data_IF_253532283075
#
_entry.id   IF_253532283075
#
_cell.length_a   1.000
_cell.length_b   1.000
_cell.length_c   1.000
_cell.angle_alpha   90.00
_cell.angle_beta   90.00
_cell.angle_gamma   90.00
#
_symmetry.space_group_name_H-M   'P 1'
#
loop_
_entity.id
_entity.type
_entity.pdbx_description
1 polymer ?
#
# COMPACT_ATOMS: atom_id res chain seq x y z
N UNK A 1 -22.69 23.66 6.09
CA UNK A 1 -22.86 24.55 5.15
C UNK A 1 -22.37 24.21 3.87
N UNK A 2 -22.51 23.06 3.34
CA UNK A 2 -21.47 22.21 2.10
C UNK A 2 -22.19 21.83 0.88
N UNK A 3 -22.16 22.52 -0.38
CA UNK A 3 -22.52 22.31 -1.46
C UNK A 3 -23.45 20.95 -1.34
N UNK A 4 -23.80 20.61 -2.56
CA UNK A 4 -24.34 19.08 -2.94
C UNK A 4 -22.99 18.14 -3.22
N UNK A 5 -22.98 17.34 -2.30
CA UNK A 5 -21.91 16.52 -1.90
C UNK A 5 -22.64 15.23 -2.43
N UNK A 6 -21.70 14.74 -3.41
CA UNK A 6 -21.75 13.42 -4.07
C UNK A 6 -20.67 12.75 -2.89
N UNK A 7 -21.72 12.33 -2.28
CA UNK A 7 -20.86 10.90 -1.21
C UNK A 7 -20.86 9.35 -2.15
N UNK A 8 -20.28 8.48 -2.14
CA UNK A 8 -20.03 7.08 -2.37
C UNK A 8 -19.12 6.22 -1.10
N UNK A 9 -19.66 5.06 -1.14
CA UNK A 9 -18.47 4.47 -0.58
C UNK A 9 -16.99 3.72 -1.52
N UNK A 10 -16.05 4.08 -1.09
CA UNK A 10 -14.75 3.96 -2.42
C UNK A 10 -14.43 1.85 -1.57
N UNK A 11 -14.84 1.01 -2.70
CA UNK A 11 -14.31 0.04 -2.40
C UNK A 11 -12.77 -0.07 -2.37
N UNK A 12 -11.44 -0.64 -1.74
CA UNK A 12 -10.47 -1.13 -2.14
C UNK A 12 -9.81 -2.10 -2.00
N UNK A 13 -10.57 -2.96 -3.15
CA UNK A 13 -10.17 -4.43 -3.67
C UNK A 13 -8.46 -5.46 -3.38
N UNK A 14 -7.49 -4.23 -2.81
CA UNK A 14 -6.19 -5.06 -2.75
C UNK A 14 -5.77 -4.86 -1.15
N UNK A 15 -5.16 -5.70 -1.00
CA UNK A 15 -4.13 -5.44 0.18
C UNK A 15 -4.07 -3.74 0.63
N UNK A 16 -4.80 -3.15 1.63
CA UNK A 16 -4.92 -2.11 2.10
C UNK A 16 -2.96 -1.54 2.53
N UNK A 17 -2.22 -1.55 1.63
CA UNK A 17 -0.91 -1.28 2.11
C UNK A 17 -1.13 0.21 1.12
N UNK A 18 -0.21 0.82 1.48
CA UNK A 18 -0.37 2.73 1.18
C UNK A 18 0.32 2.48 -0.50
N UNK A 19 1.67 1.64 -0.20
CA UNK A 19 1.91 2.46 -1.39
C UNK A 19 1.29 1.44 -2.86
N UNK A 20 0.76 0.22 -2.44
CA UNK A 20 -0.19 -0.10 -3.67
C UNK A 20 -1.38 0.31 -3.67
N UNK A 21 -1.96 0.97 -2.49
CA UNK A 21 -3.63 2.15 -2.62
C UNK A 21 -2.96 3.40 -3.26
N UNK A 22 -1.67 3.67 -3.36
CA UNK A 22 -1.09 5.08 -4.40
C UNK A 22 -1.05 5.05 -5.65
N UNK A 23 -0.95 3.49 -6.01
CA UNK A 23 -0.47 2.91 -7.33
C UNK A 23 -1.50 2.99 -8.05
N UNK A 24 -3.12 2.36 -7.16
CA UNK A 24 -4.05 2.02 -7.55
C UNK A 24 -4.67 3.38 -8.11
N UNK A 25 -4.77 4.45 -7.16
CA UNK A 25 -5.36 5.70 -7.04
C UNK A 25 -4.92 6.28 -8.17
N UNK A 26 -3.39 6.24 -8.63
CA UNK A 26 -2.95 6.95 -9.50
C UNK A 26 -2.89 6.45 -10.78
N UNK A 27 -2.54 5.31 -11.08
CA UNK A 27 -2.39 4.37 -12.30
C UNK A 27 -3.87 3.85 -12.86
N UNK A 28 -4.92 3.71 -12.03
CA UNK A 28 -5.96 3.29 -12.25
C UNK A 28 -6.10 1.90 -12.75
N UNK A 29 -5.27 0.98 -11.89
CA UNK A 29 -5.25 -0.47 -11.90
C UNK A 29 -5.22 -0.83 -10.74
N UNK A 30 -5.36 -2.36 -11.17
CA UNK A 30 -5.10 -3.10 -9.76
C UNK A 30 -3.79 -3.85 -9.91
N UNK A 31 -3.01 -3.31 -8.63
CA UNK A 31 -1.65 -3.72 -8.43
C UNK A 31 -1.83 -5.60 -8.44
N UNK A 32 -0.73 -6.13 -9.79
CA UNK A 32 -0.39 -7.32 -9.32
C UNK A 32 0.38 -7.69 -8.59
N UNK A 33 0.82 -9.05 -8.11
CA UNK A 33 1.42 -9.53 -7.03
C UNK A 33 2.62 -9.09 -7.47
N UNK A 34 3.28 -9.17 -9.10
CA UNK A 34 4.39 -8.76 -9.59
C UNK A 34 4.94 -7.39 -9.07
N UNK A 35 3.99 -6.83 -8.87
CA UNK A 35 3.98 -5.23 -8.76
C UNK A 35 4.19 -4.98 -7.41
N UNK A 36 3.89 -5.95 -6.46
CA UNK A 36 4.10 -6.05 -5.00
C UNK A 36 5.67 -5.99 -4.80
N UNK A 37 6.15 -7.47 -5.24
CA UNK A 37 7.36 -7.61 -5.26
C UNK A 37 8.42 -6.44 -6.16
N UNK A 38 8.15 -5.98 -7.09
CA UNK A 38 8.81 -4.76 -7.90
C UNK A 38 9.44 -3.52 -7.17
N UNK A 39 7.45 -3.13 -6.18
CA UNK A 39 7.60 -1.65 -5.96
C UNK A 39 8.41 -2.12 -4.64
N UNK A 40 8.77 -3.11 -4.05
CA UNK A 40 9.27 -3.23 -2.87
C UNK A 40 11.15 -2.71 -2.64
N UNK A 41 11.06 -3.48 -4.38
CA UNK A 41 12.30 -3.46 -5.04
C UNK A 41 13.08 -1.74 -5.14
N UNK A 42 11.80 -1.31 -6.28
CA UNK A 42 11.87 -0.05 -6.84
C UNK A 42 11.23 1.30 -5.64
N UNK A 43 12.11 2.45 -5.91
CA UNK A 43 11.36 3.65 -5.08
C UNK A 43 10.87 4.52 -6.02
N UNK A 44 10.36 4.33 -7.40
CA UNK A 44 9.83 5.54 -7.93
C UNK A 44 8.45 4.59 -9.08
N UNK A 45 7.57 4.81 -9.42
CA UNK A 45 6.33 4.53 -10.09
C UNK A 45 6.62 4.97 -11.50
N UNK A 46 6.76 3.38 -12.27
CA UNK A 46 7.30 4.18 -13.96
C UNK A 46 6.30 3.78 -14.52
N UNK A 47 5.14 3.63 -14.26
CA UNK A 47 3.95 3.19 -14.85
C UNK A 47 3.03 4.54 -15.48
N UNK A 48 2.75 4.35 -16.52
CA UNK A 48 1.58 5.69 -16.73
C UNK A 48 0.45 5.87 -15.58
N UNK A 49 0.40 7.06 -15.54
CA UNK A 49 -0.49 7.40 -13.84
C UNK A 49 -1.28 8.79 -14.04
N UNK A 50 -2.07 9.41 -13.35
CA UNK A 50 -2.87 11.14 -13.60
C UNK A 50 -1.74 12.03 -13.08
N UNK A 51 -0.64 11.91 -11.92
CA UNK A 51 0.00 13.09 -11.74
C UNK A 51 1.31 12.95 -12.82
N UNK A 52 1.62 12.05 -13.69
CA UNK A 52 2.30 12.41 -15.00
C UNK A 52 1.19 12.99 -16.46
N UNK A 53 0.17 12.28 -16.00
CA UNK A 53 -1.01 12.58 -17.15
C UNK A 53 -0.92 14.36 -17.03
N UNK A 54 -1.72 14.91 -15.20
CA UNK A 54 -1.64 16.24 -15.31
C UNK A 54 -0.22 17.33 -15.41
N UNK A 55 1.15 16.27 -15.78
CA UNK A 55 2.50 17.35 -15.35
C UNK A 55 2.04 17.18 -17.30
N UNK A 56 2.24 16.40 -18.05
CA UNK A 56 1.76 16.20 -19.32
C UNK A 56 1.28 17.33 -19.99
N UNK A 57 0.40 17.76 -19.21
CA UNK A 57 -0.84 18.83 -19.75
C UNK A 57 -0.09 20.27 -19.23
N UNK A 58 0.69 20.50 -18.37
CA UNK A 58 1.27 21.50 -17.94
C UNK A 58 0.65 22.52 -16.54
N UNK A 59 -0.10 21.19 -15.92
CA UNK A 59 -0.10 21.31 -14.80
C UNK A 59 0.86 21.38 -13.58
N UNK A 60 0.88 22.67 -12.46
CA UNK A 60 1.47 22.63 -11.75
C UNK A 60 1.17 22.03 -10.23
N UNK A 61 1.69 21.45 -9.80
CA UNK A 61 1.22 20.05 -8.51
C UNK A 61 1.68 20.29 -7.37
N UNK A 62 1.52 20.90 -6.49
CA UNK A 62 1.99 20.97 -5.00
C UNK A 62 1.16 20.08 -4.40
N UNK A 63 2.48 19.12 -3.62
CA UNK A 63 2.14 18.87 -2.41
C UNK A 63 2.33 18.58 -1.44
N UNK A 64 1.78 18.56 -0.17
CA UNK A 64 2.24 18.55 1.11
C UNK A 64 1.50 17.66 2.15
N UNK A 65 2.15 16.49 2.57
CA UNK A 65 2.02 14.85 3.41
C UNK A 65 3.68 14.47 3.33
N UNK A 66 3.45 12.98 3.48
CA UNK A 66 4.93 12.01 4.16
C UNK A 66 5.71 12.24 2.78
N UNK A 67 7.04 11.91 3.24
CA UNK A 67 7.87 11.82 2.17
C UNK A 67 8.05 10.22 0.96
N UNK A 68 7.45 9.54 1.33
CA UNK A 68 7.34 8.09 0.27
C UNK A 68 6.77 8.58 -0.86
N UNK A 69 5.70 9.83 -0.77
CA UNK A 69 5.10 10.30 -2.53
C UNK A 69 5.82 11.38 -3.27
N UNK A 70 7.55 11.84 -2.60
CA UNK A 70 8.75 12.13 -3.35
C UNK A 70 9.46 11.09 -3.21
N UNK A 71 9.61 9.96 -3.38
CA UNK A 71 9.98 8.80 -3.61
C UNK A 71 9.75 7.99 -4.87
N UNK A 72 8.11 8.11 -4.49
CA UNK A 72 7.56 7.28 -5.37
C UNK A 72 7.22 8.05 -6.72
N UNK A 73 6.78 9.53 -6.70
CA UNK A 73 6.79 10.74 -8.25
C UNK A 73 8.14 11.35 -7.79
N UNK A 74 8.91 11.28 -7.85
CA UNK A 74 10.37 12.13 -8.11
C UNK A 74 10.39 12.77 -9.37
N UNK A 75 10.57 13.74 -8.95
CA UNK A 75 10.31 15.36 -10.19
C UNK A 75 8.95 16.04 -10.71
N UNK A 76 7.93 15.20 -9.74
CA UNK A 76 6.40 15.30 -10.31
C UNK A 76 5.49 16.91 -9.65
N UNK A 77 6.31 16.90 -8.34
CA UNK A 77 6.10 18.17 -7.63
C UNK A 77 6.59 19.71 -8.06
N UNK A 78 5.92 20.40 -7.81
CA UNK A 78 6.89 21.93 -7.76
C UNK A 78 7.72 22.18 -6.49
N UNK A 79 8.47 22.99 -6.81
CA UNK A 79 9.63 23.39 -5.37
C UNK A 79 9.46 23.60 -4.58
N UNK A 80 8.11 24.20 -4.61
CA UNK A 80 7.18 24.52 -3.35
C UNK A 80 6.41 23.52 -2.24
N UNK A 81 6.52 21.93 -2.70
CA UNK A 81 5.76 21.31 -2.09
C UNK A 81 6.42 20.79 -0.99
N UNK A 82 6.16 20.21 0.15
CA UNK A 82 6.90 19.98 1.23
C UNK A 82 6.76 18.51 2.08
N UNK A 83 7.52 17.66 1.84
CA UNK A 83 7.63 16.23 2.63
C UNK A 83 8.18 16.31 4.22
N UNK A 84 7.32 15.38 4.72
CA UNK A 84 7.28 15.17 6.20
C UNK A 84 7.63 13.55 6.08
N UNK A 85 8.79 13.44 7.00
CA UNK A 85 9.50 12.37 7.43
C UNK A 85 8.33 11.33 8.62
N UNK A 86 8.00 10.87 8.39
CA UNK A 86 6.47 9.58 8.90
C UNK A 86 7.09 8.26 9.40
N UNK A 87 8.40 7.72 9.64
CA UNK A 87 8.95 6.43 10.31
C UNK A 87 8.32 6.21 11.14
N UNK A 88 7.80 7.22 12.35
CA UNK A 88 7.25 7.02 13.76
C UNK A 88 5.87 6.84 13.94
N UNK A 89 5.33 5.47 14.26
CA UNK A 89 3.66 5.70 14.12
C UNK A 89 3.11 5.94 15.47
N UNK A 90 3.72 6.59 16.43
CA UNK A 90 3.23 6.85 17.73
C UNK A 90 3.01 8.54 17.71
N UNK A 91 3.61 8.99 16.35
CA UNK A 91 3.41 10.63 16.29
C UNK A 91 2.29 10.66 14.92
N UNK A 92 0.79 10.98 16.19
CA UNK A 92 0.12 11.14 14.92
C UNK A 92 -0.35 12.62 14.76
N UNK A 93 0.59 13.64 14.78
CA UNK A 93 0.09 15.02 15.01
C UNK A 93 1.40 16.08 14.20
N UNK A 94 2.64 15.90 14.62
CA UNK A 94 3.49 16.65 13.72
C UNK A 94 2.96 16.40 12.49
N UNK A 95 3.34 15.10 11.69
CA UNK A 95 2.59 15.26 10.20
C UNK A 95 1.88 15.96 9.92
N UNK A 96 0.58 15.34 10.49
CA UNK A 96 -0.55 16.52 10.24
C UNK A 96 -0.72 17.65 10.30
N UNK A 97 -0.23 18.21 11.45
CA UNK A 97 0.13 19.48 11.48
C UNK A 97 1.21 20.02 10.59
N UNK A 98 1.88 19.68 9.97
CA UNK A 98 3.10 20.51 8.97
C UNK A 98 2.40 20.63 7.61
N UNK A 99 1.39 19.36 7.57
CA UNK A 99 0.81 19.23 6.33
C UNK A 99 -0.42 20.60 6.21
N UNK A 100 -0.40 20.35 7.26
CA UNK A 100 -1.90 21.86 7.60
C UNK A 100 -1.30 23.10 8.02
N UNK A 101 0.37 23.56 7.79
CA UNK A 101 0.95 24.85 7.93
C UNK A 101 1.23 24.26 6.40
N UNK A 102 1.59 23.52 5.40
CA UNK A 102 1.99 23.59 4.22
C UNK A 102 0.94 24.59 3.16
N UNK A 103 -0.44 23.60 3.74
CA UNK A 103 -1.46 23.82 2.84
C UNK A 103 -2.03 25.26 3.42
N UNK A 104 -1.67 25.89 4.58
CA UNK A 104 -2.23 27.03 4.66
C UNK A 104 -1.40 28.21 4.56
N UNK A 105 -0.08 28.06 3.95
CA UNK A 105 0.94 29.20 3.32
C UNK A 105 0.55 28.68 1.87
N UNK A 106 0.40 27.55 1.02
CA UNK A 106 -0.42 27.72 -0.06
C UNK A 106 -1.36 28.38 -0.38
N UNK A 107 -2.36 28.34 0.57
CA UNK A 107 -3.33 29.33 0.84
C UNK A 107 -3.36 30.58 1.03
N UNK A 108 -3.03 31.63 1.82
CA UNK A 108 -2.77 32.50 2.17
C UNK A 108 -0.84 33.57 1.82
N UNK A 109 -0.11 32.67 1.56
CA UNK A 109 0.89 33.30 1.96
C UNK A 109 1.67 33.65 0.13
N UNK A 110 0.87 32.19 -0.56
CA UNK A 110 1.69 32.05 -1.79
C UNK A 110 0.49 32.68 -2.71
N UNK A 111 0.73 32.79 -3.67
CA UNK A 111 -0.16 32.69 -4.89
C UNK A 111 -1.03 31.73 -5.74
N UNK A 112 -2.39 31.66 -5.61
CA UNK A 112 -3.20 31.11 -6.04
C UNK A 112 -2.87 30.48 -7.43
N UNK A 113 -2.08 31.35 -8.26
CA UNK A 113 -1.97 31.39 -9.55
C UNK A 113 -0.67 31.10 -9.72
N UNK A 114 0.30 30.16 -8.47
CA UNK A 114 1.50 29.76 -8.36
C UNK A 114 1.40 28.03 -8.43
N UNK A 115 0.05 27.35 -8.85
CA UNK A 115 -0.01 26.17 -8.45
C UNK A 115 -1.88 25.56 -9.39
N UNK A 116 -2.01 24.70 -9.43
CA UNK A 116 -2.99 23.68 -10.00
C UNK A 116 -3.89 22.84 -9.76
N UNK A 117 -3.32 22.27 -8.90
CA UNK A 117 -3.66 21.32 -8.39
C UNK A 117 -2.36 20.92 -6.95
N UNK A 118 -3.28 20.71 -5.94
CA UNK A 118 -2.88 20.84 -4.52
C UNK A 118 -3.25 19.04 -3.65
N UNK A 119 -2.48 17.87 -3.32
CA UNK A 119 -2.15 17.26 -2.70
C UNK A 119 -1.76 17.28 -1.61
N UNK A 120 -3.21 16.81 -0.36
CA UNK A 120 -2.40 16.58 0.90
C UNK A 120 -3.17 15.36 1.17
N UNK A 121 -2.00 15.08 2.15
CA UNK A 121 -1.91 13.41 2.30
C UNK A 121 -1.31 13.63 3.70
N UNK A 122 -2.56 13.44 5.03
CA UNK A 122 -2.78 13.37 6.70
C UNK A 122 -2.41 11.61 6.56
N UNK A 123 -1.43 11.17 7.73
CA UNK A 123 -1.25 10.62 8.82
C UNK A 123 -1.67 9.65 9.71
N UNK A 124 -2.90 10.69 10.70
CA UNK A 124 -2.66 10.75 11.74
C UNK A 124 -3.66 9.88 12.33
N UNK A 125 -4.79 9.08 11.57
CA UNK A 125 -6.23 8.43 11.28
C UNK A 125 -5.22 6.77 11.17
N UNK A 126 -4.30 6.54 10.62
CA UNK A 126 -3.71 5.56 10.44
C UNK A 126 -2.92 5.20 11.63
N UNK A 127 -1.72 6.16 12.19
CA UNK A 127 -0.92 6.04 13.11
C UNK A 127 -2.20 6.18 14.78
N UNK A 128 -2.98 6.51 14.79
CA UNK A 128 -3.93 5.78 15.59
C UNK A 128 -4.51 5.06 15.71
N UNK A 129 -4.37 4.30 14.40
CA UNK A 129 -5.00 3.35 14.71
C UNK A 129 -4.41 1.66 14.78
N UNK A 130 -2.73 1.82 14.68
CA UNK A 130 -2.10 1.08 14.61
C UNK A 130 -1.30 0.89 15.95
N UNK A 131 -1.11 2.14 16.96
CA UNK A 131 -0.49 2.33 18.25
C UNK A 131 -1.78 2.16 19.17
N UNK A 132 -2.87 2.70 18.82
CA UNK A 132 -3.97 2.17 19.94
C UNK A 132 -5.22 1.33 19.63
N UNK A 133 -5.13 1.10 18.72
CA UNK A 133 -6.51 0.52 17.71
C UNK A 133 -7.41 0.67 16.94
N UNK A 134 -8.02 0.87 15.88
CA UNK A 134 -8.94 1.05 15.12
C UNK A 134 -10.51 1.75 15.82
N UNK A 135 -10.49 1.27 17.20
CA UNK A 135 -12.18 1.74 17.99
C UNK A 135 -11.48 3.01 19.20
N UNK A 136 -10.18 3.06 19.06
CA UNK A 136 -10.03 4.19 20.29
C UNK A 136 -10.75 5.62 20.16
N UNK A 137 -11.23 5.75 21.32
CA UNK A 137 -11.77 7.49 20.68
C UNK A 137 -10.86 8.28 20.56
N UNK A 138 -9.62 8.47 20.31
CA UNK A 138 -8.89 9.39 20.31
C UNK A 138 -9.28 9.52 18.38
N UNK A 139 -9.42 8.59 17.67
CA UNK A 139 -10.06 8.58 16.60
C UNK A 139 -11.06 9.40 15.98
N UNK A 140 -11.92 9.46 17.66
CA UNK A 140 -13.22 10.96 17.29
C UNK A 140 -12.52 12.40 17.31
N UNK A 141 -11.63 11.90 17.92
CA UNK A 141 -10.80 13.67 17.89
C UNK A 141 -10.10 13.77 16.80
N UNK A 142 -9.49 13.12 16.10
CA UNK A 142 -8.58 12.78 14.53
C UNK A 142 -9.71 13.46 13.47
N UNK A 143 -10.69 12.37 13.71
CA UNK A 143 -12.16 12.85 12.66
C UNK A 143 -12.27 14.03 12.82
N UNK A 144 -12.97 15.12 13.55
CA UNK A 144 -13.16 16.02 14.17
C UNK A 144 -12.43 17.28 13.53
N UNK A 145 -10.73 17.06 13.59
CA UNK A 145 -9.75 17.41 13.13
C UNK A 145 -9.69 17.40 11.60
N UNK A 146 -9.75 16.68 11.20
CA UNK A 146 -10.18 16.27 9.83
C UNK A 146 -10.95 17.28 8.92
N UNK A 147 -12.53 17.59 9.73
CA UNK A 147 -13.63 17.92 9.90
C UNK A 147 -13.05 19.04 9.51
N UNK A 148 -12.35 19.58 10.14
CA UNK A 148 -12.04 21.27 10.24
C UNK A 148 -11.35 21.46 9.09
N UNK A 149 -10.02 21.05 8.92
CA UNK A 149 -9.50 20.92 7.98
C UNK A 149 -10.21 21.08 6.34
N UNK A 150 -10.69 20.20 6.32
CA UNK A 150 -11.55 19.71 4.89
C UNK A 150 -12.66 21.44 5.42
N UNK A 151 -12.89 21.81 6.38
CA UNK A 151 -13.92 22.72 6.03
C UNK A 151 -12.95 24.75 5.89
N UNK A 152 -11.88 24.67 6.31
CA UNK A 152 -10.97 25.74 6.35
C UNK A 152 -10.71 25.98 4.86
N UNK A 153 -10.26 24.56 4.20
CA UNK A 153 -9.76 24.33 2.46
C UNK A 153 -11.06 24.89 1.60
N UNK A 154 -12.09 24.49 2.26
CA UNK A 154 -13.72 24.52 1.53
C UNK A 154 -13.41 25.95 1.61
N UNK A 155 -13.78 27.09 2.20
CA UNK A 155 -14.11 28.41 3.01
C UNK A 155 -12.47 28.93 2.35
N UNK A 156 -11.60 28.39 2.72
CA UNK A 156 -10.83 29.80 1.61
C UNK A 156 -10.34 29.55 -0.19
N UNK A 157 -11.05 28.48 -0.61
CA UNK A 157 -11.17 28.04 -1.75
C UNK A 157 -11.87 28.99 -2.06
N UNK A 158 -12.85 28.86 -1.24
CA UNK A 158 -13.97 29.76 -2.40
C UNK A 158 -14.10 30.87 -1.98
N UNK A 159 -13.25 31.48 -1.09
CA UNK A 159 -12.92 33.07 -0.88
C UNK A 159 -12.25 33.27 -2.35
N UNK A 160 -11.13 32.33 -2.41
CA UNK A 160 -9.72 32.73 -3.50
C UNK A 160 -10.45 32.81 -5.12
N UNK A 161 -11.04 31.62 -5.04
CA UNK A 161 -11.55 31.53 -6.37
C UNK A 161 -12.92 31.15 -7.03
N UNK A 162 -14.11 31.54 -5.92
CA UNK A 162 -14.99 31.65 -5.73
C UNK A 162 -15.61 29.96 -5.52
N UNK A 163 -16.27 29.66 -7.21
CA UNK A 163 -16.95 28.66 -7.11
C UNK A 163 -16.11 27.37 -7.99
N UNK A 164 -14.70 28.11 -8.81
CA UNK A 164 -14.03 27.43 -9.65
C UNK A 164 -13.07 26.28 -9.19
N UNK A 165 -13.94 25.63 -8.44
CA UNK A 165 -12.83 24.32 -7.49
C UNK A 165 -13.61 22.81 -7.78
N UNK A 166 -12.46 21.96 -7.78
CA UNK A 166 -13.01 20.69 -6.99
C UNK A 166 -12.40 20.10 -6.06
N UNK A 167 -12.75 19.62 -4.80
CA UNK A 167 -12.05 18.78 -4.05
C UNK A 167 -12.53 17.19 -4.03
N UNK A 168 -11.70 16.26 -3.26
CA UNK A 168 -11.57 15.16 -3.64
C UNK A 168 -11.39 14.43 -2.03
N UNK A 169 -12.21 14.55 -1.40
CA UNK A 169 -11.57 13.76 0.12
C UNK A 169 -11.90 12.16 0.18
N UNK A 170 -11.00 11.30 0.49
CA UNK A 170 -10.86 10.03 0.66
C UNK A 170 -9.96 9.66 1.54
N UNK A 171 -10.28 8.47 2.14
CA UNK A 171 -8.94 7.54 2.47
C UNK A 171 -8.38 6.15 1.77
N UNK A 172 -7.06 6.11 1.71
CA UNK A 172 -6.44 5.44 1.12
C UNK A 172 -6.93 3.59 1.81
N UNK A 173 -7.54 3.55 2.92
CA UNK A 173 -7.45 2.25 3.90
C UNK A 173 -8.36 2.60 4.45
N UNK A 174 -9.40 1.38 5.36
CA UNK A 174 -9.32 1.47 6.33
C UNK A 174 -8.74 0.46 8.02
N UNK A 175 -9.64 0.39 8.66
CA UNK A 175 -8.57 -0.36 9.79
C UNK A 175 -9.80 -1.30 10.73
N UNK A 176 -9.34 -2.44 10.98
CA UNK A 176 -9.38 -3.30 12.01
C UNK A 176 -9.85 -2.85 13.33
N UNK A 177 -10.76 -3.21 14.42
CA UNK A 177 -10.87 -3.02 15.76
C UNK A 177 -9.48 -2.80 16.52
N UNK A 178 -8.38 -3.66 15.96
CA UNK A 178 -7.47 -4.04 16.56
C UNK A 178 -6.09 -3.21 16.32
N UNK A 179 -6.37 -2.34 15.07
CA UNK A 179 -5.64 -1.35 14.49
C UNK A 179 -4.58 -1.98 13.77
N UNK A 180 -5.36 -3.26 13.14
CA UNK A 180 -4.49 -4.07 11.91
C UNK A 180 -5.05 -3.60 10.39
N UNK A 181 -4.40 -3.67 9.02
CA UNK A 181 -4.93 -3.28 8.11
C UNK A 181 -3.87 -4.63 6.84
N UNK A 182 -4.92 -4.56 5.70
CA UNK A 182 -3.68 -5.62 4.98
C UNK A 182 -4.74 -7.00 4.43
N UNK A 183 -6.19 -6.95 5.30
CA UNK A 183 -6.89 -7.72 4.69
C UNK A 183 -7.87 -7.43 3.84
N UNK A 184 -8.88 -7.91 3.76
CA UNK A 184 -10.02 -7.75 3.04
C UNK A 184 -11.42 -7.94 3.40
N UNK A 185 -11.62 -7.23 5.26
CA UNK A 185 -12.69 -6.73 5.64
C UNK A 185 -13.57 -5.71 5.25
N UNK A 186 -14.42 -5.89 5.08
CA UNK A 186 -15.52 -4.33 4.74
C UNK A 186 -15.10 -3.51 5.43
N UNK A 187 -14.18 -3.52 6.96
CA UNK A 187 -13.65 -2.19 7.59
C UNK A 187 -12.12 -1.87 7.36
N UNK A 188 -11.82 -2.92 6.71
CA UNK A 188 -10.27 -2.27 6.03
C UNK A 188 -10.38 -2.04 4.85
N UNK A 189 -12.08 -2.41 3.86
CA UNK A 189 -11.50 -2.18 2.60
C UNK A 189 -12.74 -0.52 1.44
N UNK A 190 -13.32 -0.24 2.81
CA UNK A 190 -14.25 0.33 2.73
C UNK A 190 -13.68 2.39 3.16
N UNK A 191 -14.00 2.64 2.14
CA UNK A 191 -13.37 4.31 2.47
C UNK A 191 -14.30 5.36 2.52
N UNK A 192 -14.84 6.52 2.49
CA UNK A 192 -15.51 7.35 2.39
C UNK A 192 -14.42 7.91 1.09
N UNK A 193 -15.74 8.28 0.21
CA UNK A 193 -15.37 9.10 -1.26
C UNK A 193 -15.86 10.33 -1.44
N UNK A 194 -16.05 11.71 -1.37
CA UNK A 194 -16.37 13.02 -1.00
C UNK A 194 -16.15 13.29 -2.24
N UNK A 195 -16.87 13.80 -3.22
CA UNK A 195 -16.96 14.95 -4.72
C UNK A 195 -17.49 15.92 -3.71
N UNK A 196 -16.80 17.13 -3.90
CA UNK A 196 -17.28 18.42 -3.44
C UNK A 196 -16.91 19.43 -4.88
N UNK A 197 -17.95 20.28 -5.42
CA UNK A 197 -17.84 21.13 -6.86
C UNK A 197 -18.22 22.61 -6.06
N UNK A 198 -17.70 23.33 -6.30
CA UNK A 198 -16.97 24.50 -6.04
C UNK A 198 -18.77 25.22 -6.56
N UNK A 199 -19.13 24.86 -8.15
CA UNK A 199 -20.38 25.49 -8.60
C UNK A 199 -21.62 24.87 -7.71
N UNK A 200 -21.49 24.05 -7.09
CA UNK A 200 -23.08 23.27 -6.64
C UNK A 200 -23.53 24.00 -5.50
N UNK A 201 -24.19 25.00 -5.73
CA UNK A 201 -25.25 25.90 -4.43
C UNK A 201 -25.33 25.09 -3.78
N UNK A 202 -25.32 25.33 -2.27
CA UNK A 202 -26.20 25.22 -1.24
C UNK A 202 -27.61 24.47 -1.13
N UNK A 203 -27.51 23.19 -1.26
CA UNK A 203 -28.94 23.03 -1.13
C UNK A 203 -29.48 23.01 0.09
N UNK A 204 -30.39 23.53 0.46
CA UNK A 204 -30.68 23.33 2.18
C UNK A 204 -31.26 21.79 2.03
N UNK A 205 -30.46 21.19 3.12
CA UNK A 205 -30.46 19.51 3.48
C UNK A 205 -31.62 19.56 4.31
N UNK A 206 -32.26 20.65 4.14
CA UNK A 206 -33.70 20.77 5.51
C UNK A 206 -34.75 20.49 4.88
N UNK A 207 -35.08 20.99 3.42
CA UNK A 207 -36.41 21.22 2.81
C UNK A 207 -36.49 20.48 1.42
N UNK A 208 -35.16 19.68 1.17
CA UNK A 208 -35.48 18.60 0.09
C UNK A 208 -35.38 17.18 0.35
N UNK A 209 -36.48 16.92 0.48
CA UNK A 209 -36.70 15.29 0.89
C UNK A 209 -35.85 14.65 0.04
N UNK A 210 -35.14 14.31 -0.54
CA UNK A 210 -33.72 13.87 -1.51
C UNK A 210 -34.66 12.37 -1.28
N UNK A 211 -35.74 12.39 -2.83
CA UNK A 211 -36.33 10.81 -3.20
C UNK A 211 -36.45 11.03 -4.19
N UNK A 212 -35.67 11.11 -5.54
CA UNK A 212 -36.00 9.86 -6.43
C UNK A 212 -34.11 10.07 -7.17
N UNK A 213 -34.01 8.87 -6.48
CA UNK A 213 -32.45 8.35 -6.96
C UNK A 213 -32.34 7.66 -8.53
N UNK A 214 -31.10 8.16 -9.47
CA UNK A 214 -30.71 7.48 -10.16
C UNK A 214 -29.54 6.60 -9.57
N UNK A 215 -30.35 5.74 -8.14
CA UNK A 215 -29.74 5.27 -7.11
C UNK A 215 -28.24 5.88 -6.85
N UNK A 216 -28.17 6.69 -5.49
CA UNK A 216 -26.96 7.13 -4.56
C UNK A 216 -25.71 5.65 -5.27
N UNK A 217 -24.97 6.09 -5.54
CA UNK A 217 -23.72 5.05 -5.80
C UNK A 217 -23.56 4.37 -4.84
N UNK A 218 -23.86 3.19 -4.27
CA UNK A 218 -23.87 1.84 -3.65
C UNK A 218 -22.21 1.97 -3.34
N UNK A 219 -21.52 1.54 -4.09
CA UNK A 219 -19.59 2.15 -4.53
C UNK A 219 -19.34 2.29 -5.18
N UNK A 220 -18.30 3.06 -5.31
CA UNK A 220 -16.81 3.02 -6.51
C UNK A 220 -15.51 1.82 -6.02
N UNK A 221 -15.07 2.05 -7.21
CA UNK A 221 -13.56 1.25 -6.82
C UNK A 221 -12.26 2.26 -6.90
N UNK A 222 -11.98 2.53 -6.22
CA UNK A 222 -10.83 3.47 -6.04
C UNK A 222 -9.49 3.40 -7.58
N UNK A 223 -9.95 2.61 -8.63
CA UNK A 223 -8.97 2.85 -9.69
C UNK A 223 -10.28 3.90 -10.38
N UNK A 224 -11.47 3.83 -10.06
CA UNK A 224 -12.26 4.75 -10.70
C UNK A 224 -11.71 6.15 -10.55
N UNK A 225 -11.52 6.79 -10.21
CA UNK A 225 -10.85 8.12 -9.62
C UNK A 225 -10.03 8.39 -10.64
N UNK A 226 -9.31 7.88 -11.55
CA UNK A 226 -8.23 8.08 -11.89
C UNK A 226 -9.19 8.41 -13.61
N UNK A 227 -9.84 7.86 -14.10
CA UNK A 227 -10.53 8.46 -15.49
C UNK A 227 -11.56 9.54 -14.73
N UNK A 228 -12.15 9.81 -13.64
CA UNK A 228 -12.66 10.91 -13.17
C UNK A 228 -11.94 11.93 -13.05
N UNK A 229 -10.43 12.36 -12.23
CA UNK A 229 -10.10 13.30 -12.09
C UNK A 229 -9.81 13.61 -13.77
N UNK A 230 -9.06 12.56 -15.02
CA UNK A 230 -8.50 13.13 -16.25
C UNK A 230 -9.43 13.47 -16.31
N UNK A 231 -11.02 13.06 -17.13
CA UNK A 231 -12.07 14.00 -17.46
C UNK A 231 -12.49 15.21 -16.41
N UNK A 232 -12.66 15.63 -15.57
CA UNK A 232 -12.62 17.11 -14.86
C UNK A 232 -11.57 17.77 -15.22
N UNK A 233 -9.62 17.39 -15.26
CA UNK A 233 -8.52 17.54 -15.41
C UNK A 233 -8.74 18.38 -16.99
N UNK A 234 -9.66 17.83 -17.92
CA UNK A 234 -9.44 16.90 -19.35
C UNK A 234 -8.00 16.87 -19.74
N UNK A 235 -7.53 16.15 -19.20
CA UNK A 235 -5.93 15.76 -19.59
C UNK A 235 -6.29 14.11 -20.33
N UNK A 236 -5.59 13.08 -20.40
CA UNK A 236 -5.17 11.56 -21.01
C UNK A 236 -5.99 10.89 -19.81
N UNK A 237 -6.51 10.02 -20.02
CA UNK A 237 -6.92 8.77 -19.11
C UNK A 237 -5.62 8.09 -18.87
N UNK A 238 -4.70 7.17 -18.60
CA UNK A 238 -3.64 6.85 -17.79
C UNK A 238 -3.95 5.48 -18.85
N UNK A 239 -2.64 4.91 -20.13
CA UNK A 239 -3.45 3.64 -20.82
C UNK A 239 -3.73 2.32 -20.29
N UNK A 240 -3.52 2.36 -19.46
CA UNK A 240 -3.77 0.95 -19.01
C UNK A 240 -5.10 0.92 -17.62
N UNK A 241 -5.25 1.89 -17.52
CA UNK A 241 -6.18 2.45 -16.75
C UNK A 241 -8.21 1.45 -16.76
N UNK A 242 -8.69 0.66 -16.01
CA UNK A 242 -9.89 0.24 -16.29
C UNK A 242 -10.79 0.57 -14.71
N UNK A 243 -10.65 1.55 -15.01
CA UNK A 243 -11.44 2.30 -14.08
C UNK A 243 -12.74 3.34 -14.57
N UNK A 244 -14.03 3.15 -13.84
CA UNK A 244 -15.35 3.75 -14.82
C UNK A 244 -14.89 4.79 -14.14
N UNK A 245 -14.99 5.69 -14.88
CA UNK A 245 -15.61 7.18 -15.01
C UNK A 245 -16.57 7.53 -14.33
N UNK A 246 -16.67 8.72 -12.82
CA UNK A 246 -17.88 8.44 -11.78
C UNK A 246 -18.41 9.99 -12.05
N UNK A 247 -18.55 10.92 -13.09
CA UNK A 247 -18.80 12.01 -14.17
C UNK A 247 -20.35 11.80 -13.96
N UNK A 248 -20.90 10.94 -14.27
CA UNK A 248 -22.43 10.42 -14.55
C UNK A 248 -23.02 10.36 -13.35
N UNK A 249 -22.17 10.47 -11.78
CA UNK A 249 -22.76 10.07 -10.58
C UNK A 249 -22.62 11.65 -10.27
N UNK A 250 -21.73 12.90 -10.29
CA UNK A 250 -21.44 13.45 -9.69
C UNK A 250 -21.55 14.74 -10.78
N UNK A 251 -21.72 14.87 -11.70
CA UNK A 251 -22.32 15.80 -12.78
C UNK A 251 -23.61 15.74 -13.40
N UNK A 252 -24.52 14.55 -13.05
CA UNK A 252 -25.66 14.21 -13.53
C UNK A 252 -26.45 15.15 -12.65
N UNK A 253 -26.76 16.57 -13.08
CA UNK A 253 -27.88 17.16 -13.04
C UNK A 253 -29.18 17.65 -14.12
N UNK A 254 -29.67 18.14 -14.06
CA UNK A 254 -31.18 18.39 -15.28
C UNK A 254 -30.52 19.64 -15.90
N UNK A 255 -29.19 20.39 -15.88
CA UNK A 255 -28.72 21.57 -16.34
C UNK A 255 -27.86 20.88 -17.52
N UNK A 256 -28.32 20.99 -18.80
CA UNK A 256 -28.05 21.16 -20.22
C UNK A 256 -26.38 21.36 -20.41
N UNK A 257 -25.66 21.78 -19.98
CA UNK A 257 -24.23 22.30 -19.86
C UNK A 257 -23.51 21.05 -19.16
N UNK A 258 -23.62 20.31 -18.40
CA UNK A 258 -22.63 19.11 -17.97
C UNK A 258 -23.01 17.79 -18.79
N UNK A 259 -24.13 18.06 -19.68
CA UNK A 259 -24.36 16.38 -20.21
C UNK A 259 -23.35 15.95 -21.27
N UNK A 260 -22.44 17.10 -22.31
CA UNK A 260 -21.73 16.69 -23.43
C UNK A 260 -20.60 16.13 -22.70
N UNK A 261 -20.06 16.92 -21.38
CA UNK A 261 -19.01 16.58 -21.02
C UNK A 261 -18.75 14.90 -19.96
N UNK A 262 -20.02 14.47 -19.68
CA UNK A 262 -20.48 13.21 -19.53
C UNK A 262 -20.51 11.86 -19.91
N UNK A 263 -21.23 12.69 -21.46
CA UNK A 263 -21.27 11.98 -22.81
C UNK A 263 -19.98 11.29 -23.18
N UNK A 264 -19.12 12.17 -23.68
CA UNK A 264 -17.66 12.56 -23.70
C UNK A 264 -17.02 11.26 -23.25
N UNK A 265 -16.89 12.12 -22.01
CA UNK A 265 -16.14 10.98 -20.90
C UNK A 265 -16.74 9.83 -21.17
N UNK A 266 -17.80 8.84 -21.01
CA UNK A 266 -18.53 7.64 -21.45
C UNK A 266 -17.89 7.25 -22.69
N UNK A 267 -17.43 8.19 -23.82
CA UNK A 267 -17.19 7.65 -25.00
C UNK A 267 -15.73 6.78 -24.98
N UNK A 268 -15.09 8.16 -24.36
CA UNK A 268 -13.34 7.77 -23.57
C UNK A 268 -13.24 6.49 -23.00
N UNK A 269 -14.50 6.38 -21.76
CA UNK A 269 -13.74 5.35 -20.91
C UNK A 269 -14.21 3.95 -21.63
N UNK A 270 -15.33 3.87 -22.66
CA UNK A 270 -15.60 2.80 -23.36
C UNK A 270 -14.80 2.22 -24.50
N UNK A 271 -13.68 3.47 -24.89
CA UNK A 271 -12.71 3.15 -26.21
C UNK A 271 -11.67 2.25 -25.33
N UNK A 272 -11.49 3.19 -24.13
CA UNK A 272 -10.11 2.45 -23.37
C UNK A 272 -10.75 0.82 -22.97
N UNK A 273 -11.22 0.61 -22.42
CA UNK A 273 -12.01 -0.11 -22.09
C UNK A 273 -12.01 -1.81 -24.05
N UNK A 274 -12.39 -1.17 -24.77
CA UNK A 274 -12.16 -1.64 -25.82
C UNK A 274 -11.05 -2.14 -26.25
N UNK A 275 -10.10 -1.08 -26.23
CA UNK A 275 -8.55 -1.11 -26.74
C UNK A 275 -7.87 -1.82 -25.54
N UNK A 276 -8.26 -2.21 -24.36
CA UNK A 276 -8.05 -3.21 -23.74
C UNK A 276 -8.17 -4.78 -23.97
N UNK A 277 -9.32 -4.66 -24.76
CA UNK A 277 -9.70 -6.20 -25.31
C UNK A 277 -10.50 -6.58 -24.47
N UNK A 278 -11.79 -5.75 -23.35
CA UNK A 278 -12.59 -6.07 -22.85
C UNK A 278 -13.70 -7.03 -23.31
N UNK A 279 -14.03 -8.32 -22.31
CA UNK A 279 -14.88 -9.39 -22.89
C UNK A 279 -16.14 -9.16 -23.63
N UNK A 280 -16.50 -8.37 -23.19
CA UNK A 280 -18.17 -7.34 -23.70
C UNK A 280 -18.20 -6.32 -24.59
N UNK A 281 -16.98 -6.36 -25.89
CA UNK A 281 -16.95 -5.71 -26.59
C UNK A 281 -18.03 -4.90 -27.12
N UNK A 282 -19.29 -5.99 -27.65
CA UNK A 282 -20.66 -5.19 -28.49
C UNK A 282 -21.56 -4.37 -27.52
N UNK A 283 -21.68 -4.85 -26.51
CA UNK A 283 -21.95 -3.60 -25.46
C UNK A 283 -21.47 -2.35 -25.40
N UNK A 284 -19.72 -2.18 -25.24
CA UNK A 284 -19.18 -1.28 -25.33
C UNK A 284 -19.03 -0.60 -26.62
N UNK A 285 -19.17 -1.03 -27.54
CA UNK A 285 -20.07 -0.38 -28.75
C UNK A 285 -20.43 0.42 -29.24
N UNK A 286 -21.62 -0.34 -28.58
CA UNK A 286 -22.93 0.19 -28.95
C UNK A 286 -23.04 1.78 -28.09
N UNK A 287 -22.32 1.48 -27.06
CA UNK A 287 -22.25 2.72 -26.04
C UNK A 287 -21.34 3.64 -26.58
N UNK A 288 -20.56 3.52 -27.72
CA UNK A 288 -19.15 4.70 -27.92
C UNK A 288 -20.08 4.98 -29.64
N UNK A 289 -20.74 4.05 -30.02
CA UNK A 289 -21.65 4.72 -31.74
C UNK A 289 -22.91 5.37 -30.55
N UNK A 290 -23.68 4.38 -30.31
CA UNK A 290 -24.71 5.61 -29.62
C UNK A 290 -24.54 6.98 -28.90
N UNK A 291 -23.82 7.05 -27.93
CA UNK A 291 -22.83 8.16 -27.76
C UNK A 291 -22.35 9.61 -28.55
N UNK A 292 -21.41 8.96 -29.49
CA UNK A 292 -21.08 9.38 -30.63
C UNK A 292 -22.49 10.53 -31.64
N UNK A 293 -23.21 9.57 -31.71
CA UNK A 293 -23.86 9.71 -32.31
C UNK A 293 -25.00 10.92 -31.96
N UNK A 294 -25.61 10.62 -30.65
CA UNK A 294 -26.02 12.11 -29.66
C UNK A 294 -24.99 13.30 -29.62
N UNK A 295 -23.58 13.03 -29.30
CA UNK A 295 -22.61 14.23 -29.72
C UNK A 295 -22.61 14.89 -31.04
N UNK A 296 -22.94 13.91 -32.08
CA UNK A 296 -22.81 14.72 -33.57
C UNK A 296 -24.05 15.09 -34.08
N UNK A 297 -25.52 14.99 -33.12
CA UNK A 297 -26.68 15.87 -33.50
C UNK A 297 -26.70 16.88 -32.82
N UNK A 298 -26.36 16.51 -31.32
CA UNK A 298 -25.74 18.19 -30.52
C UNK A 298 -25.20 18.55 -31.42
N UNK A 299 -24.06 18.72 -32.13
CA UNK A 299 -23.15 19.86 -32.82
C UNK A 299 -23.76 20.22 -34.07
N UNK A 300 -24.68 19.02 -34.97
CA UNK A 300 -25.24 19.55 -36.35
C UNK A 300 -26.53 20.16 -35.75
N UNK A 301 -27.15 19.88 -34.90
CA UNK A 301 -29.06 20.92 -34.58
C UNK A 301 -29.01 21.03 -33.76
N UNK A 302 -27.73 21.09 -32.75
CA UNK A 302 -27.69 22.17 -31.76
C UNK A 302 -29.11 21.35 -30.43
N UNK A 303 -29.41 20.41 -30.74
CA UNK A 303 -30.27 19.40 -30.14
C UNK A 303 -29.80 18.14 -29.55
N UNK A 304 -30.57 18.20 -29.04
CA UNK A 304 -30.38 15.98 -28.01
C UNK A 304 -31.83 15.83 -27.91
N UNK A 305 -32.36 15.03 -27.94
CA UNK A 305 -33.59 14.31 -28.07
C UNK A 305 -33.84 13.78 -26.88
N UNK A 306 -35.12 14.50 -25.91
CA UNK A 306 -35.60 14.26 -24.41
C UNK A 306 -35.51 12.91 -24.31
N UNK A 307 -34.70 12.11 -22.98
CA UNK A 307 -34.70 10.74 -22.27
C UNK A 307 -33.37 10.38 -22.82
N UNK A 308 -33.32 10.57 -24.47
CA UNK A 308 -32.06 9.16 -25.04
C UNK A 308 -30.87 9.31 -24.03
N UNK A 309 -30.52 10.79 -23.86
CA UNK A 309 -29.02 11.13 -23.10
C UNK A 309 -29.31 9.84 -21.75
N UNK A 310 -30.32 9.51 -20.44
CA UNK A 310 -30.91 9.15 -19.92
C UNK A 310 -30.38 7.96 -20.40
N UNK A 311 -30.81 7.69 -21.20
CA UNK A 311 -30.78 5.82 -21.98
C UNK A 311 -29.51 5.89 -21.86
N UNK A 312 -29.02 6.45 -22.88
CA UNK A 312 -27.02 6.61 -22.87
C UNK A 312 -26.46 6.08 -21.77
N UNK A 313 -26.22 7.06 -20.74
CA UNK A 313 -25.78 6.89 -19.62
C UNK A 313 -25.99 5.68 -18.76
N UNK A 314 -26.96 5.37 -18.76
CA UNK A 314 -27.39 4.06 -18.17
C UNK A 314 -26.96 3.26 -18.51
N UNK A 315 -27.07 2.56 -19.55
CA UNK A 315 -26.95 1.83 -20.68
C UNK A 315 -25.49 1.27 -20.45
N UNK A 316 -24.46 2.81 -21.10
CA UNK A 316 -23.16 2.58 -20.76
C UNK A 316 -22.51 2.10 -19.89
N UNK A 317 -23.09 3.07 -18.45
CA UNK A 317 -22.61 2.64 -17.28
C UNK A 317 -22.60 1.04 -16.70
N UNK A 318 -23.52 0.83 -17.25
CA UNK A 318 -24.23 -0.86 -16.73
C UNK A 318 -23.16 -1.47 -17.68
N UNK A 319 -22.16 -1.23 -19.02
CA UNK A 319 -21.69 -2.12 -20.20
C UNK A 319 -20.47 -2.13 -19.30
N UNK A 320 -19.89 -0.23 -18.93
CA UNK A 320 -18.88 -0.39 -18.30
C UNK A 320 -18.30 -1.23 -16.96
N UNK A 321 -19.72 -0.95 -16.51
CA UNK A 321 -19.42 -2.00 -14.88
C UNK A 321 -19.34 -3.24 -14.59
N UNK A 322 -19.83 -3.75 -15.79
CA UNK A 322 -19.80 -5.04 -16.40
C UNK A 322 -18.72 -5.31 -16.77
N UNK A 323 -17.89 -4.69 -17.45
CA UNK A 323 -16.10 -5.18 -18.35
C UNK A 323 -15.57 -4.91 -16.81
N UNK A 324 -15.70 -3.37 -16.40
CA UNK A 324 -14.70 -3.44 -15.08
C UNK A 324 -14.49 -4.40 -14.18
N UNK A 325 -15.58 -5.60 -13.90
CA UNK A 325 -16.01 -6.48 -13.37
C UNK A 325 -15.25 -7.72 -13.38
N UNK A 326 -15.40 -7.64 -14.77
CA UNK A 326 -14.33 -8.70 -15.59
C UNK A 326 -12.97 -8.67 -15.79
N UNK A 327 -12.50 -7.26 -15.62
CA UNK A 327 -10.77 -7.01 -15.71
C UNK A 327 -10.51 -7.40 -13.96
N UNK A 328 -11.45 -7.03 -13.09
CA UNK A 328 -11.04 -7.59 -11.74
C UNK A 328 -10.91 -8.52 -11.46
N UNK A 329 -11.61 -9.46 -11.90
CA UNK A 329 -12.11 -10.94 -11.76
C UNK A 329 -10.62 -11.52 -12.75
N UNK A 330 -10.50 -11.53 -13.34
CA UNK A 330 -9.14 -11.84 -14.50
C UNK A 330 -8.00 -11.63 -13.55
N UNK A 331 -7.92 -10.93 -13.08
CA UNK A 331 -6.17 -10.05 -12.39
C UNK A 331 -6.50 -10.70 -10.84
N UNK A 332 -7.47 -11.03 -10.31
CA UNK A 332 -7.81 -12.07 -9.32
C UNK A 332 -7.50 -13.03 -9.42
N UNK A 333 -7.81 -14.16 -10.83
CA UNK A 333 -7.34 -15.68 -10.74
C UNK A 333 -5.94 -15.69 -11.53
N UNK A 334 -4.88 -14.34 -11.80
CA UNK A 334 -3.91 -14.24 -12.01
C UNK A 334 -2.79 -14.17 -11.16
N UNK A 335 -3.00 -13.38 -10.15
CA UNK A 335 -2.00 -13.27 -8.95
C UNK A 335 -2.46 -14.66 -8.07
N UNK A 336 -3.39 -15.67 -7.88
CA UNK A 336 -3.90 -16.25 -6.69
C UNK A 336 -3.04 -17.39 -7.25
N UNK A 337 -2.50 -18.09 -8.15
CA UNK A 337 -1.32 -19.40 -8.66
C UNK A 337 0.03 -18.18 -8.20
N UNK A 338 0.02 -17.19 -8.53
CA UNK A 338 1.73 -16.52 -8.43
C UNK A 338 2.13 -16.44 -7.09
N UNK A 339 1.18 -15.80 -6.23
CA UNK A 339 0.69 -16.32 -4.90
C UNK A 339 1.27 -17.16 -3.75
N UNK A 340 0.08 -18.38 -4.29
CA UNK A 340 0.52 -19.69 -4.00
C UNK A 340 1.92 -20.11 -4.65
N UNK A 341 2.34 -20.30 -5.43
CA UNK A 341 3.50 -20.32 -5.85
C UNK A 341 4.73 -19.42 -5.18
N UNK A 342 4.85 -18.40 -4.93
CA UNK A 342 5.76 -17.48 -3.69
C UNK A 342 5.74 -17.82 -2.65
N UNK A 343 4.34 -18.16 -2.17
CA UNK A 343 4.23 -18.97 -0.84
C UNK A 343 5.08 -20.37 -0.62
N UNK A 344 4.51 -21.31 -1.67
CA UNK A 344 5.20 -22.25 -1.08
C UNK A 344 6.99 -22.46 -1.53
N UNK A 345 7.39 -21.47 -2.67
CA UNK A 345 8.87 -20.89 -2.87
C UNK A 345 9.68 -20.81 -1.24
N UNK A 346 9.36 -19.33 -1.10
CA UNK A 346 9.24 -19.51 0.46
C UNK A 346 9.53 -20.35 1.96
N UNK A 347 8.12 -21.23 1.81
CA UNK A 347 8.21 -22.12 2.47
C UNK A 347 9.38 -23.44 2.65
N UNK A 348 9.46 -23.91 0.95
CA UNK A 348 10.71 -24.36 0.86
C UNK A 348 12.17 -24.25 0.93
N UNK A 349 12.04 -22.82 0.62
CA UNK A 349 13.54 -22.12 1.22
C UNK A 349 13.51 -22.32 2.73
N UNK A 350 12.55 -22.11 3.42
CA UNK A 350 12.59 -22.11 4.96
C UNK A 350 12.85 -23.48 5.59
N UNK A 351 12.48 -24.31 4.88
CA UNK A 351 12.30 -25.99 5.49
C UNK A 351 14.17 -26.37 4.79
N UNK A 352 14.19 -25.69 3.50
CA UNK A 352 15.75 -26.68 3.14
C UNK A 352 16.68 -25.59 4.35
N UNK A 353 16.37 -24.59 4.26
CA UNK A 353 17.67 -23.58 5.04
C UNK A 353 17.36 -24.29 6.73
N UNK A 354 16.34 -24.89 7.45
CA UNK A 354 16.19 -25.79 8.41
C UNK A 354 17.14 -26.93 8.47
N UNK A 355 16.63 -27.57 7.25
CA UNK A 355 17.41 -28.62 6.91
C UNK A 355 19.20 -28.71 7.24
N UNK A 356 19.56 -27.77 6.82
CA UNK A 356 20.86 -27.40 6.49
C UNK A 356 21.75 -27.09 7.67
N UNK A 357 20.83 -26.10 8.82
CA UNK A 357 21.39 -25.86 9.86
C UNK A 357 21.39 -27.30 11.01
N UNK A 358 19.96 -28.25 10.82
CA UNK A 358 20.22 -29.13 11.39
C UNK A 358 21.05 -30.28 11.12
N UNK A 359 20.75 -30.42 9.91
CA UNK A 359 22.06 -31.55 9.24
C UNK A 359 23.83 -31.24 9.89
N UNK A 360 23.99 -29.53 9.61
CA UNK A 360 25.34 -29.51 10.28
C UNK A 360 25.57 -29.30 11.55
N UNK A 361 24.29 -29.08 12.37
CA UNK A 361 24.97 -28.77 14.25
C UNK A 361 24.31 -30.49 14.79
N UNK A 362 23.44 -31.19 13.82
CA UNK A 362 22.91 -32.45 14.50
C UNK A 362 23.03 -33.70 13.73
N UNK A 363 23.67 -34.43 14.33
CA UNK A 363 24.36 -35.66 13.47
C UNK A 363 22.85 -37.19 13.11
N UNK A 364 21.99 -36.46 14.10
CA UNK A 364 20.49 -37.36 13.64
C UNK A 364 19.24 -36.38 14.34
N UNK A 365 18.31 -36.59 13.57
CA UNK A 365 16.78 -35.79 13.78
C UNK A 365 16.34 -35.80 15.02
N UNK A 366 16.58 -37.30 15.81
CA UNK A 366 16.25 -37.50 17.44
C UNK A 366 17.37 -36.59 18.19
N UNK A 367 18.63 -36.75 18.06
CA UNK A 367 19.31 -35.58 18.82
C UNK A 367 18.72 -33.76 19.08
N UNK A 368 18.10 -33.83 17.75
CA UNK A 368 17.72 -32.47 17.84
C UNK A 368 16.60 -32.47 18.84
N UNK A 369 15.31 -33.19 18.67
CA UNK A 369 14.45 -33.41 19.26
C UNK A 369 14.62 -33.65 21.27
N UNK A 370 15.73 -34.29 21.04
CA UNK A 370 16.34 -34.65 22.91
C UNK A 370 16.86 -33.59 23.51
N UNK A 371 17.67 -32.65 22.63
CA UNK A 371 18.39 -30.93 22.83
C UNK A 371 17.41 -30.32 23.16
N UNK A 372 16.38 -30.25 22.48
CA UNK A 372 15.13 -29.03 22.96
C UNK A 372 14.34 -29.22 23.75
N UNK A 373 14.28 -30.57 24.17
CA UNK A 373 13.27 -31.02 25.03
C UNK A 373 14.12 -31.28 26.70
N UNK A 374 15.67 -31.15 26.69
CA UNK A 374 16.71 -31.16 27.41
C UNK A 374 17.10 -32.32 27.92
N UNK A 375 16.42 -33.21 27.08
CA UNK A 375 16.59 -34.82 27.66
C UNK A 375 17.32 -35.78 27.97
N UNK A 376 18.69 -35.36 26.87
CA UNK A 376 20.10 -35.61 26.61
C UNK A 376 20.85 -35.56 27.83
N UNK A 377 20.99 -34.77 28.31
CA UNK A 377 21.97 -34.02 29.50
C UNK A 377 21.31 -34.52 31.37
N UNK A 378 19.74 -34.88 31.56
CA UNK A 378 19.29 -35.13 32.47
C UNK A 378 19.59 -35.96 33.35
N UNK A 379 20.91 -37.23 32.59
CA UNK A 379 21.01 -38.31 32.96
C UNK A 379 22.90 -38.32 32.89
N UNK A 380 23.34 -37.40 33.01
CA UNK A 380 24.70 -37.22 33.24
C UNK A 380 25.07 -36.37 34.03
N UNK A 381 24.37 -35.60 34.76
CA UNK A 381 25.20 -34.26 35.63
C UNK A 381 24.36 -34.44 37.14
N UNK A 382 25.78 -34.97 37.52
CA UNK A 382 25.54 -34.34 39.15
C UNK A 382 25.57 -32.85 39.49
N UNK A 383 24.62 -32.33 40.24
CA UNK A 383 24.24 -31.16 39.94
C UNK A 383 24.83 -30.05 40.77
N UNK A 384 26.27 -30.14 40.44
CA UNK A 384 27.13 -28.62 40.95
C UNK A 384 27.91 -28.24 39.94
N UNK A 385 28.12 -28.44 38.62
CA UNK A 385 28.70 -27.89 37.07
C UNK A 385 27.90 -27.82 36.08
N UNK A 386 26.81 -27.66 36.32
CA UNK A 386 25.89 -28.42 35.26
C UNK A 386 25.59 -26.77 34.38
N UNK A 387 25.19 -25.98 34.83
CA UNK A 387 24.71 -24.70 34.34
C UNK A 387 25.38 -23.95 33.19
N UNK A 388 27.11 -23.54 34.00
CA UNK A 388 27.65 -22.98 33.04
C UNK A 388 28.04 -23.16 31.86
N UNK A 389 28.48 -25.29 31.75
CA UNK A 389 28.43 -26.40 30.44
C UNK A 389 27.61 -25.95 29.56
N UNK A 390 26.38 -25.87 29.86
CA UNK A 390 25.10 -26.27 29.03
C UNK A 390 24.93 -25.05 28.07
N UNK A 391 25.16 -24.01 28.75
CA UNK A 391 25.41 -22.62 27.73
C UNK A 391 26.42 -22.07 27.14
N UNK A 392 27.79 -23.16 27.70
CA UNK A 392 29.03 -22.86 26.94
C UNK A 392 28.93 -23.39 25.24
N UNK A 393 28.13 -24.91 25.52
CA UNK A 393 28.32 -25.61 23.95
C UNK A 393 26.88 -25.89 23.42
N UNK A 394 25.77 -25.60 23.76
CA UNK A 394 24.15 -25.38 22.75
C UNK A 394 23.35 -24.37 22.91
N UNK A 395 24.32 -22.80 22.76
CA UNK A 395 24.11 -21.30 22.60
C UNK A 395 23.48 -21.36 21.24
N UNK A 396 24.52 -22.29 20.10
CA UNK A 396 24.19 -22.39 18.92
C UNK A 396 22.39 -23.17 18.44
N UNK A 397 21.87 -23.95 19.21
CA UNK A 397 21.15 -24.87 19.06
C UNK A 397 20.18 -24.13 19.93
N UNK A 398 20.17 -23.46 20.91
CA UNK A 398 19.01 -22.91 21.60
C UNK A 398 18.21 -21.91 20.99
N UNK A 399 19.32 -20.68 20.38
CA UNK A 399 19.50 -19.72 19.32
C UNK A 399 18.20 -20.48 18.19
N UNK A 400 18.79 -21.26 17.30
CA UNK A 400 17.88 -21.78 16.21
C UNK A 400 16.66 -22.76 16.53
N UNK A 401 16.60 -22.89 17.65
CA UNK A 401 15.08 -23.37 17.95
C UNK A 401 14.70 -21.95 18.73
N UNK A 402 15.14 -21.02 19.17
CA UNK A 402 14.10 -19.94 19.08
C UNK A 402 13.84 -19.13 17.68
N UNK A 403 14.83 -19.08 17.00
CA UNK A 403 14.82 -18.76 15.74
C UNK A 403 13.42 -19.08 15.10
N UNK A 404 13.44 -20.54 15.29
CA UNK A 404 12.21 -21.64 14.34
C UNK A 404 11.00 -21.19 15.10
N UNK A 405 11.09 -22.00 16.37
CA UNK A 405 9.56 -20.83 16.77
C UNK A 405 9.46 -19.65 16.76
N UNK A 406 9.61 -18.58 16.73
CA UNK A 406 9.80 -17.29 16.40
C UNK A 406 9.14 -16.91 14.90
N UNK A 407 9.80 -17.73 14.02
CA UNK A 407 9.28 -18.37 12.67
C UNK A 407 7.78 -18.93 12.23
N UNK A 408 7.58 -20.09 13.00
CA UNK A 408 6.62 -20.67 13.38
C UNK A 408 5.14 -19.73 13.80
N UNK A 409 5.37 -18.88 14.91
CA UNK A 409 4.69 -18.19 15.51
C UNK A 409 4.47 -17.24 14.28
N UNK A 410 4.94 -16.63 13.44
CA UNK A 410 4.75 -15.88 12.93
C UNK A 410 3.88 -16.23 11.60
N UNK A 411 3.54 -17.29 11.17
CA UNK A 411 3.10 -18.16 10.29
C UNK A 411 1.50 -17.67 10.32
N UNK A 412 1.19 -17.57 11.58
CA UNK A 412 -0.17 -17.20 12.32
C UNK A 412 -0.19 -15.51 12.60
N UNK A 413 0.61 -15.02 12.14
CA UNK A 413 0.71 -13.39 12.15
C UNK A 413 -0.29 -12.74 10.88
N UNK A 414 -0.93 -12.12 11.11
CA UNK A 414 -1.82 -11.22 10.35
C UNK A 414 -1.35 -10.13 9.34
N UNK A 415 0.18 -9.54 9.65
CA UNK A 415 0.58 -8.91 8.65
C UNK A 415 1.34 -9.86 7.24
N UNK A 416 0.75 -10.71 7.00
CA UNK A 416 1.77 -11.59 6.06
C UNK A 416 2.49 -11.24 4.48
N UNK A 417 2.17 -9.76 4.21
CA UNK A 417 2.61 -9.35 3.20
C UNK A 417 3.54 -8.29 3.32
N UNK A 418 3.67 -7.47 4.54
CA UNK A 418 4.49 -6.52 4.59
C UNK A 418 6.20 -6.74 5.23
N UNK A 419 6.06 -7.84 6.14
CA UNK A 419 7.03 -8.53 7.05
C UNK A 419 7.54 -9.64 6.50
N UNK A 420 7.42 -10.06 5.33
CA UNK A 420 8.40 -11.46 5.16
C UNK A 420 9.41 -11.42 4.24
N UNK A 421 9.91 -10.34 4.17
CA UNK A 421 11.06 -10.04 3.11
C UNK A 421 11.91 -9.39 4.44
N UNK A 422 11.79 -9.16 5.20
CA UNK A 422 12.85 -8.62 6.34
C UNK A 422 12.60 -9.68 7.02
N UNK A 423 11.92 -10.47 7.32
CA UNK A 423 11.75 -11.84 8.63
C UNK A 423 12.86 -12.42 7.73
N UNK A 424 12.76 -13.03 6.65
CA UNK A 424 13.49 -14.28 5.61
C UNK A 424 14.91 -13.51 5.47
N UNK A 425 15.07 -12.18 5.49
CA UNK A 425 16.62 -11.82 5.19
C UNK A 425 17.23 -11.66 6.26
N UNK A 426 16.50 -11.70 7.37
CA UNK A 426 17.39 -11.54 8.90
C UNK A 426 17.61 -12.74 9.30
N UNK A 427 16.44 -13.73 9.08
CA UNK A 427 16.65 -14.96 9.42
C UNK A 427 17.69 -15.96 8.74
N UNK A 428 18.11 -15.69 7.27
CA UNK A 428 19.26 -16.08 6.26
C UNK A 428 20.71 -15.66 6.51
N UNK A 429 20.32 -14.33 6.97
CA UNK A 429 21.11 -13.63 7.31
C UNK A 429 21.92 -13.66 8.74
N UNK A 430 20.93 -13.98 10.25
CA UNK A 430 21.52 -14.95 10.99
C UNK A 430 21.91 -16.14 11.13
N UNK A 431 21.08 -16.91 10.19
CA UNK A 431 21.95 -18.19 10.23
C UNK A 431 23.15 -18.51 9.58
N UNK A 432 23.45 -17.15 8.29
CA UNK A 432 24.48 -17.46 8.31
C UNK A 432 26.01 -16.88 8.97
N UNK A 433 25.57 -16.01 9.87
CA UNK A 433 25.98 -15.17 10.76
C UNK A 433 26.71 -16.47 11.93
N UNK A 434 25.72 -17.28 12.10
CA UNK A 434 25.97 -18.57 13.36
C UNK A 434 26.79 -19.50 12.55
N UNK A 435 26.36 -19.65 11.14
CA UNK A 435 27.44 -20.59 10.52
C UNK A 435 28.97 -19.99 10.69
N UNK A 436 29.23 -18.74 10.45
CA UNK A 436 30.19 -18.10 10.25
C UNK A 436 31.01 -18.05 12.09
N UNK A 437 30.33 -17.50 13.02
CA UNK A 437 30.98 -17.18 14.34
C UNK A 437 31.04 -18.92 14.70
N UNK A 438 30.80 -20.36 14.17
CA UNK A 438 30.80 -21.20 14.73
C UNK A 438 31.75 -22.18 13.96
N UNK A 439 32.29 -21.94 12.86
CA UNK A 439 33.30 -21.70 11.83
C UNK A 439 34.61 -21.04 12.58
N UNK A 440 34.65 -19.80 12.93
CA UNK A 440 35.60 -18.85 13.56
C UNK A 440 35.92 -19.65 14.86
N UNK A 441 35.20 -19.94 15.73
CA UNK A 441 35.16 -20.56 17.03
C UNK A 441 35.71 -22.16 17.16
N UNK A 442 36.01 -23.30 15.92
CA UNK A 442 36.30 -23.85 15.97
C UNK A 442 37.76 -24.20 15.08
N UNK A 443 38.15 -22.77 14.55
CA UNK A 443 39.37 -22.49 13.92
C UNK A 443 40.29 -21.50 14.99
N UNK A 444 39.94 -21.07 16.25
CA UNK A 444 40.15 -20.37 17.90
C UNK A 444 40.78 -21.46 18.62
N UNK A 445 39.63 -22.80 18.77
CA UNK A 445 39.87 -24.15 19.04
C UNK A 445 40.61 -24.55 18.83
N UNK A 446 40.80 -24.81 17.53
CA UNK A 446 42.28 -25.57 17.05
C UNK A 446 43.64 -24.88 17.21
N UNK A 447 43.85 -23.41 17.01
CA UNK A 447 44.71 -22.78 17.06
C UNK A 447 45.05 -22.81 18.71
N UNK A 448 43.75 -22.84 19.70
CA UNK A 448 44.45 -22.66 21.24
C UNK A 448 44.85 -24.14 21.31
N UNK A 449 44.47 -25.38 21.03
CA UNK A 449 44.92 -26.77 21.32
C UNK A 449 46.03 -26.86 20.43
N UNK A 450 46.66 -26.16 19.12
CA UNK A 450 47.56 -26.20 18.73
C UNK A 450 49.01 -25.84 19.31
N UNK A 451 48.45 -24.21 20.47
CA UNK A 451 49.36 -24.08 20.98
C UNK A 451 49.99 -24.67 22.23
N UNK A 452 48.43 -25.56 23.00
CA UNK A 452 48.84 -25.99 24.08
C UNK A 452 49.60 -27.49 23.38
N UNK A 453 49.88 -27.87 22.61
CA UNK A 453 50.55 -29.46 22.09
C UNK A 453 51.79 -28.70 21.76
N UNK A 454 52.25 -27.27 21.00
CA UNK A 454 53.90 -26.75 21.18
C UNK A 454 54.12 -26.56 22.52
N UNK A 455 53.56 -26.01 23.52
CA UNK A 455 54.33 -25.95 24.65
C UNK A 455 54.53 -27.35 25.75
N UNK A 456 53.61 -28.24 25.10
CA UNK A 456 53.76 -29.78 25.80
C UNK A 456 54.75 -30.27 25.49
N UNK A 457 54.91 -30.28 24.13
CA UNK A 457 56.58 -30.95 23.33
C UNK A 457 57.41 -30.14 23.65
N UNK A 458 57.53 -28.52 23.90
CA UNK A 458 58.36 -27.56 24.34
C UNK A 458 59.23 -27.99 26.03
N UNK A 459 57.96 -28.49 27.04
CA UNK A 459 58.43 -29.07 28.16
C UNK A 459 59.04 -30.49 28.43
N UNK A 460 58.22 -31.31 27.55
CA UNK A 460 58.97 -32.58 27.24
C UNK A 460 60.94 -32.53 26.45
N UNK A 461 60.95 -31.74 25.72
CA UNK A 461 62.54 -31.77 24.75
C UNK A 461 63.01 -30.82 26.24
N UNK A 462 62.65 -29.71 27.17
CA UNK A 462 63.74 -29.32 28.34
C UNK A 462 63.83 -30.78 29.34
N UNK A 463 62.45 -31.36 29.54
CA UNK A 463 62.81 -32.96 30.18
C UNK A 463 63.95 -33.72 30.07
N UNK A 464 63.95 -33.81 28.72
CA UNK A 464 64.64 -34.55 27.84
C UNK A 464 65.99 -34.01 28.05
N UNK A 465 66.48 -33.00 27.79
CA UNK A 465 67.87 -32.02 27.89
C UNK A 465 67.93 -32.12 28.48
N UNK A 466 67.52 -32.00 30.12
CA UNK A 466 67.94 -32.06 31.59
C UNK A 466 68.23 -33.36 32.06
N UNK A 467 67.53 -34.28 31.43
CA UNK A 467 67.97 -35.88 31.86
C UNK A 467 69.23 -36.02 30.60
N UNK A 468 70.33 -35.84 29.45
CA UNK A 468 71.29 -35.20 28.97
C UNK A 468 72.69 -35.05 29.97
N UNK A 469 72.16 -33.65 30.46
CA UNK A 469 73.02 -32.89 31.38
C UNK A 469 73.49 -33.85 32.23
N UNK A 470 72.89 -34.83 32.59
CA UNK A 470 72.91 -35.23 34.40
C UNK A 470 73.60 -36.46 34.37
N UNK A 471 74.45 -36.71 32.69
CA UNK A 471 74.97 -38.03 32.59
C UNK A 471 76.17 -37.61 31.89
N UNK A 472 76.60 -36.00 31.67
CA UNK A 472 77.74 -36.02 31.22
C UNK A 472 79.22 -35.87 32.14
#
# INVERSE_FOLDING_TARGET
MVGKLSHSRLMCRHPPLQCLVLKAFTAGTVPSFADVVMNFASNEISEDNIVDQLKYAGFRIVFCGDDTWFRLFPKRFENGSEGTVSFFVNDYTEVDNNVTLCMERKLKEERIEDWDVMILHYLGLDHIGHSLGGDHERLDVKLKEMDSVIKKLHSEMSELVGTDFWMVVLGDHGMTEAGGHGGSSMRETSVPLVFIDGMQERANWFTDSVSDPSEPMGSAEQIDLVPTIASLMDTAVPVNSIGVNLLPYILYDSRHQSDLRVILSMVQNARRFISLKAPNNEALMWCVERSTGVLRRYCLDGRVLRGEKEIVVKMCMKALRLAQENFLASHTLLNLPLIISTMLISFMMTVCSLILVVRKHYPSPISVFLSIFGWRDRHRAHAKDGLPRMFGENISSIFAAVLFALQVAMFFASSLVEEEHDLQYFFFSSCLIIIFATKVRRALRRRRLLRKFVIRESISDDEIEDRRSTFS
#
